data_IF_571479938427
#
_entry.id   IF_571479938427
#
_cell.length_a   1.000
_cell.length_b   1.000
_cell.length_c   1.000
_cell.angle_alpha   90.00
_cell.angle_beta   90.00
_cell.angle_gamma   90.00
#
_symmetry.space_group_name_H-M   'P 1'
#
loop_
_entity.id
_entity.type
_entity.pdbx_description
1 polymer ?
#
# COMPACT_ATOMS: atom_id res chain seq x y z
N UNK A 1 2.47 27.07 -0.10
CA UNK A 1 3.97 27.27 -0.66
C UNK A 1 3.95 25.87 -1.93
N UNK A 2 5.01 26.79 -2.86
CA UNK A 2 4.98 25.65 -4.03
C UNK A 2 6.41 24.77 -3.24
N UNK A 3 5.77 23.50 -4.40
CA UNK A 3 6.30 22.50 -4.45
C UNK A 3 6.69 21.98 -5.87
N UNK A 4 7.80 20.70 -5.71
CA UNK A 4 7.68 20.35 -7.07
C UNK A 4 6.31 18.94 -7.49
N UNK A 5 5.79 19.03 -8.11
CA UNK A 5 5.10 18.65 -9.26
C UNK A 5 5.25 17.92 -10.54
N UNK A 6 6.29 18.11 -11.09
CA UNK A 6 6.67 17.46 -11.66
C UNK A 6 8.02 16.74 -11.17
N UNK A 7 8.17 15.13 -11.67
CA UNK A 7 9.23 14.73 -10.94
C UNK A 7 10.52 13.94 -11.86
N UNK A 8 11.22 14.16 -12.06
CA UNK A 8 12.51 13.26 -12.68
C UNK A 8 13.16 12.37 -12.03
N UNK A 9 13.64 12.48 -11.07
CA UNK A 9 14.20 11.73 -9.89
C UNK A 9 13.75 11.68 -8.71
N UNK A 10 13.57 10.05 -8.33
CA UNK A 10 13.17 9.54 -7.10
C UNK A 10 13.53 9.05 -6.39
N UNK A 11 13.67 9.41 -4.91
CA UNK A 11 14.59 8.75 -4.31
C UNK A 11 13.83 7.82 -3.04
N UNK A 12 14.67 6.61 -2.94
CA UNK A 12 13.68 5.70 -2.33
C UNK A 12 14.53 5.40 -1.19
N UNK A 13 14.26 5.66 0.48
CA UNK A 13 14.39 5.22 1.46
C UNK A 13 14.43 3.81 2.28
N UNK A 14 14.81 3.20 2.02
CA UNK A 14 14.81 1.42 2.59
C UNK A 14 14.04 0.73 1.12
N UNK A 15 14.87 -0.46 1.17
CA UNK A 15 15.01 -1.04 -0.31
C UNK A 15 14.37 -2.75 0.16
N UNK A 16 13.83 -3.11 1.33
CA UNK A 16 12.60 -3.63 1.87
C UNK A 16 11.44 -4.16 0.88
N UNK A 17 10.65 -5.08 1.37
CA UNK A 17 9.19 -5.60 0.16
C UNK A 17 8.96 -3.96 -0.52
N UNK A 18 8.16 -2.82 0.85
CA UNK A 18 7.51 -1.69 0.18
C UNK A 18 8.20 -0.92 -0.65
N UNK A 19 10.01 -0.76 -0.28
CA UNK A 19 10.74 0.02 -1.05
C UNK A 19 11.03 -0.22 -2.46
N UNK A 20 11.36 -1.79 -2.41
CA UNK A 20 11.58 -2.07 -3.74
C UNK A 20 10.12 -2.04 -4.52
N UNK A 21 9.31 -2.37 -4.51
CA UNK A 21 8.34 -2.27 -5.01
C UNK A 21 7.96 -0.47 -5.64
N UNK A 22 8.22 0.19 -4.77
CA UNK A 22 8.49 1.49 -5.12
C UNK A 22 9.53 2.36 -6.05
N UNK A 23 10.37 1.58 -6.23
CA UNK A 23 11.84 1.20 -7.45
C UNK A 23 11.25 0.57 -8.34
N UNK A 24 10.29 -0.09 -8.51
CA UNK A 24 10.00 -1.37 -9.30
C UNK A 24 9.02 0.11 -9.87
N UNK A 25 8.38 0.93 -9.39
CA UNK A 25 7.18 1.69 -10.40
C UNK A 25 7.82 2.52 -10.57
N UNK A 26 8.95 3.37 -10.34
CA UNK A 26 9.49 4.79 -10.44
C UNK A 26 10.15 4.31 -11.20
N UNK A 27 10.71 3.24 -11.68
CA UNK A 27 12.04 3.20 -13.07
C UNK A 27 10.94 2.55 -14.16
N UNK A 28 9.33 1.87 -13.70
CA UNK A 28 8.87 1.67 -14.79
C UNK A 28 7.69 2.81 -15.48
N UNK A 29 7.91 3.75 -14.88
CA UNK A 29 6.83 5.11 -14.96
C UNK A 29 8.50 6.05 -15.73
N UNK A 30 9.60 5.32 -15.97
CA UNK A 30 10.60 6.32 -16.72
C UNK A 30 11.41 6.98 -15.65
N UNK A 31 11.21 7.36 -14.53
CA UNK A 31 12.22 7.79 -13.31
C UNK A 31 13.56 7.80 -13.40
N UNK A 32 14.71 8.59 -12.99
CA UNK A 32 15.73 8.22 -12.65
C UNK A 32 15.46 7.78 -10.79
N UNK A 33 15.75 7.01 -10.41
CA UNK A 33 15.78 6.13 -8.74
C UNK A 33 17.22 6.25 -8.29
N UNK A 34 16.99 6.93 -7.22
CA UNK A 34 18.31 6.83 -6.01
C UNK A 34 17.44 6.17 -5.15
N UNK A 35 18.38 5.23 -4.64
CA UNK A 35 18.11 4.11 -3.78
C UNK A 35 19.45 4.25 -2.27
N UNK A 36 18.61 3.57 -1.03
CA UNK A 36 19.55 3.70 -0.21
C UNK A 36 18.85 2.78 0.97
N UNK A 37 19.32 1.98 1.86
CA UNK A 37 19.16 1.08 2.77
C UNK A 37 20.99 0.46 3.23
N UNK A 38 20.42 0.42 4.91
CA UNK A 38 21.81 0.34 5.90
C UNK A 38 22.09 -0.69 5.94
N UNK A 39 21.15 -1.73 5.36
CA UNK A 39 21.70 -3.26 5.62
C UNK A 39 22.74 -3.66 4.45
N UNK A 40 23.28 -4.67 4.95
CA UNK A 40 24.24 -5.59 4.48
C UNK A 40 23.73 -6.44 2.71
N UNK A 41 23.81 -6.20 1.58
CA UNK A 41 23.38 -6.59 0.91
C UNK A 41 22.21 -6.57 0.04
N UNK A 42 21.51 -4.95 0.56
CA UNK A 42 20.10 -4.39 0.40
C UNK A 42 20.27 -4.29 -1.32
N UNK A 43 21.65 -3.51 -1.79
CA UNK A 43 21.81 -3.42 -3.29
C UNK A 43 21.12 -4.79 -4.16
N UNK A 44 22.00 -5.60 -3.60
CA UNK A 44 21.80 -6.95 -4.53
C UNK A 44 20.08 -7.44 -4.16
N UNK A 45 19.78 -7.53 -3.35
CA UNK A 45 18.23 -7.95 -2.80
C UNK A 45 17.16 -6.76 -3.83
N UNK A 46 17.61 -5.77 -3.94
CA UNK A 46 16.83 -4.42 -4.45
C UNK A 46 17.06 -4.79 -5.72
N UNK A 47 17.48 -5.26 -6.33
CA UNK A 47 17.97 -5.56 -8.09
C UNK A 47 17.23 -6.53 -8.07
N UNK A 48 17.38 -7.93 -7.61
CA UNK A 48 16.79 -9.08 -7.55
C UNK A 48 15.27 -8.98 -7.29
N UNK A 49 14.43 -7.79 -6.37
CA UNK A 49 12.82 -7.88 -6.54
C UNK A 49 12.87 -7.04 -7.79
N UNK A 50 13.55 -6.00 -8.02
CA UNK A 50 13.18 -5.53 -9.00
C UNK A 50 12.71 -6.36 -10.75
N UNK A 51 14.04 -7.14 -10.98
CA UNK A 51 14.04 -8.57 -11.62
C UNK A 51 12.85 -9.01 -11.56
N UNK A 52 12.39 -9.79 -10.08
CA UNK A 52 11.11 -10.40 -10.19
C UNK A 52 9.69 -9.97 -10.67
N UNK A 53 10.07 -8.12 -10.64
CA UNK A 53 8.73 -7.70 -10.19
C UNK A 53 8.68 -6.89 -12.03
N UNK A 54 9.23 -7.02 -12.67
CA UNK A 54 9.49 -6.02 -13.70
C UNK A 54 8.64 -6.75 -15.34
N UNK A 55 8.88 -8.23 -15.36
CA UNK A 55 8.00 -8.76 -16.07
C UNK A 55 6.48 -8.73 -15.90
N UNK A 56 5.98 -8.69 -14.92
CA UNK A 56 4.74 -8.43 -14.38
C UNK A 56 4.44 -6.85 -15.18
N UNK A 57 4.98 -5.38 -15.00
CA UNK A 57 5.44 -4.23 -14.86
C UNK A 57 5.30 -3.83 -16.93
N UNK A 58 6.10 -4.96 -17.06
CA UNK A 58 6.32 -5.13 -18.91
C UNK A 58 4.72 -5.27 -19.27
N UNK A 59 4.14 -6.91 -19.08
CA UNK A 59 2.60 -6.83 -19.04
C UNK A 59 1.74 -5.77 -18.95
N UNK A 60 1.64 -4.57 -17.61
CA UNK A 60 0.59 -3.76 -17.20
C UNK A 60 1.45 -2.58 -18.48
N UNK A 61 2.08 -2.32 -18.80
CA UNK A 61 2.95 -1.16 -20.11
C UNK A 61 4.05 -0.33 -19.17
N UNK A 62 5.18 -0.07 -19.80
CA UNK A 62 6.03 0.80 -19.33
C UNK A 62 6.07 2.14 -20.24
N UNK A 63 6.58 2.77 -19.29
CA UNK A 63 6.55 4.78 -19.81
C UNK A 63 7.42 4.32 -20.81
N UNK A 64 7.55 5.51 -21.42
CA UNK A 64 9.03 5.80 -22.13
C UNK A 64 10.08 6.04 -21.61
N UNK A 65 10.98 6.01 -22.20
CA UNK A 65 12.62 5.38 -21.02
C UNK A 65 12.64 4.64 -19.40
N UNK A 66 11.64 4.22 -19.77
CA UNK A 66 11.90 2.56 -18.83
C UNK A 66 12.88 1.69 -18.73
N UNK A 67 13.63 1.75 -17.51
CA UNK A 67 14.47 1.02 -17.57
C UNK A 67 14.87 0.91 -16.27
N UNK A 68 15.45 -0.79 -15.58
CA UNK A 68 15.94 -0.99 -14.83
C UNK A 68 17.08 -0.47 -14.35
N UNK A 69 18.31 0.07 -15.63
CA UNK A 69 19.51 0.74 -15.59
C UNK A 69 18.88 2.38 -15.04
N UNK A 70 17.94 2.20 -15.17
CA UNK A 70 17.67 4.44 -14.42
C UNK A 70 18.11 3.91 -12.81
N UNK A 71 18.39 2.77 -11.90
CA UNK A 71 18.65 2.50 -10.54
C UNK A 71 20.41 3.08 -10.30
N UNK A 72 20.42 3.55 -9.44
CA UNK A 72 21.64 3.97 -8.66
C UNK A 72 21.20 3.41 -7.28
N UNK A 73 22.34 2.92 -6.78
CA UNK A 73 22.25 2.84 -5.44
C UNK A 73 23.48 3.43 -4.48
N UNK A 74 23.36 4.21 -3.55
CA UNK A 74 23.46 4.83 -2.84
C UNK A 74 24.51 4.41 -1.62
N UNK A 75 25.91 5.22 -1.04
CA UNK A 75 25.83 4.82 0.02
C UNK A 75 25.37 5.97 1.54
N UNK A 76 24.50 6.94 1.56
CA UNK A 76 24.32 7.69 2.51
C UNK A 76 22.91 7.96 2.21
N UNK A 77 21.63 8.42 2.80
CA UNK A 77 20.62 9.16 2.95
C UNK A 77 21.10 9.90 2.38
N UNK A 78 21.79 11.31 2.57
CA UNK A 78 21.96 12.76 2.32
C UNK A 78 22.44 12.65 0.87
N UNK A 79 23.45 11.58 0.16
CA UNK A 79 23.50 11.23 -0.99
C UNK A 79 21.88 10.69 -2.68
N UNK A 80 21.31 10.07 -1.24
CA UNK A 80 20.08 10.27 -1.89
C UNK A 80 18.86 11.17 -2.37
N UNK A 81 18.87 12.19 -1.03
CA UNK A 81 17.64 12.80 -0.95
C UNK A 81 18.37 14.42 -1.37
N UNK A 82 19.80 14.64 -1.78
CA UNK A 82 20.03 15.97 -1.99
C UNK A 82 19.35 16.09 -3.15
N UNK A 83 19.20 15.63 -4.41
CA UNK A 83 18.78 15.72 -5.41
C UNK A 83 17.95 15.50 -5.96
N UNK A 84 16.97 14.84 -5.00
CA UNK A 84 15.57 14.14 -5.10
C UNK A 84 14.54 15.02 -5.43
N UNK A 85 13.24 14.72 -6.33
CA UNK A 85 12.73 15.58 -6.51
C UNK A 85 11.29 14.80 -5.72
N UNK A 86 11.53 14.38 -5.63
CA UNK A 86 10.73 12.90 -4.73
C UNK A 86 11.37 12.20 -3.63
N UNK A 87 10.52 12.21 -2.46
CA UNK A 87 11.41 10.98 -1.81
C UNK A 87 10.32 10.26 -1.21
N UNK A 88 10.33 8.66 -1.00
CA UNK A 88 9.34 7.92 -0.57
C UNK A 88 10.31 7.22 0.38
N UNK A 89 10.17 6.76 1.96
CA UNK A 89 10.89 6.26 3.06
C UNK A 89 10.06 5.23 3.11
N UNK A 90 11.06 4.21 3.81
CA UNK A 90 9.80 2.71 3.70
C UNK A 90 10.68 1.83 4.68
N UNK A 91 11.48 2.40 5.75
CA UNK A 91 12.09 1.86 6.45
C UNK A 91 10.75 1.18 7.64
N UNK A 92 11.56 0.18 8.49
CA UNK A 92 10.55 -0.26 9.28
C UNK A 92 9.52 0.59 10.39
N UNK A 93 8.30 -0.01 10.84
CA UNK A 93 7.02 0.46 11.31
C UNK A 93 7.87 0.62 12.91
N UNK A 94 8.72 1.86 13.20
CA UNK A 94 9.30 2.28 14.63
C UNK A 94 9.20 3.55 14.49
N UNK A 95 8.63 4.16 15.68
CA UNK A 95 8.24 5.71 15.48
C UNK A 95 9.34 6.31 15.45
N UNK A 96 10.28 6.21 16.55
CA UNK A 96 11.63 6.21 17.16
C UNK A 96 12.73 6.25 15.91
N UNK A 97 12.57 5.43 15.00
CA UNK A 97 13.46 5.41 13.91
C UNK A 97 13.33 6.37 12.75
N UNK A 98 12.18 6.08 12.55
CA UNK A 98 11.25 7.04 11.58
C UNK A 98 11.28 8.75 12.11
N UNK A 99 10.89 9.12 13.07
CA UNK A 99 11.32 10.13 13.44
C UNK A 99 13.05 10.62 13.19
N UNK A 100 14.10 9.99 13.82
CA UNK A 100 15.49 10.37 13.21
C UNK A 100 15.49 10.23 11.83
N UNK A 101 15.01 9.26 11.25
CA UNK A 101 15.25 9.09 9.62
C UNK A 101 14.63 10.53 9.12
N UNK A 102 13.18 11.10 9.68
CA UNK A 102 12.67 11.64 8.64
C UNK A 102 13.13 13.42 8.98
N UNK A 103 14.15 13.99 9.88
CA UNK A 103 14.65 14.80 10.47
C UNK A 103 15.67 15.09 9.79
N UNK A 104 16.64 13.89 9.13
CA UNK A 104 17.90 13.76 8.66
C UNK A 104 17.86 13.89 6.75
N UNK A 105 16.28 13.02 6.77
CA UNK A 105 16.31 13.16 5.10
C UNK A 105 15.30 14.58 4.74
N UNK A 106 14.74 15.20 5.49
CA UNK A 106 13.98 16.52 5.52
C UNK A 106 15.11 17.97 5.59
N UNK A 107 15.94 17.99 6.33
CA UNK A 107 17.11 18.52 6.64
C UNK A 107 18.24 18.52 4.87
N UNK A 108 18.62 17.31 4.52
CA UNK A 108 19.57 16.90 3.30
C UNK A 108 18.78 17.53 1.88
N UNK A 109 17.42 17.37 2.20
CA UNK A 109 16.34 17.13 0.79
C UNK A 109 15.91 18.82 0.63
N UNK A 110 15.78 18.99 -0.90
CA UNK A 110 15.40 20.10 -1.24
C UNK A 110 14.39 20.76 -0.82
N UNK A 111 14.40 22.20 -0.62
CA UNK A 111 13.29 22.69 0.09
C UNK A 111 11.90 22.50 -0.43
N UNK A 112 11.81 22.29 -1.58
CA UNK A 112 10.88 21.98 -2.21
C UNK A 112 10.06 20.78 -2.89
N UNK A 113 11.32 19.60 -1.89
CA UNK A 113 10.73 18.18 -2.73
C UNK A 113 9.77 17.36 -1.47
N UNK A 114 8.81 16.82 -1.94
CA UNK A 114 7.61 16.05 -1.19
C UNK A 114 8.64 15.09 -0.26
N UNK A 115 8.32 14.82 0.97
CA UNK A 115 8.99 14.19 1.99
C UNK A 115 7.59 13.11 2.44
N UNK A 116 7.75 11.79 1.39
CA UNK A 116 6.87 10.75 2.02
C UNK A 116 7.00 9.90 2.65
N UNK A 117 6.55 9.14 3.40
CA UNK A 117 6.23 7.90 4.16
C UNK A 117 5.71 6.75 3.83
N UNK A 118 5.99 5.62 3.87
CA UNK A 118 5.24 4.26 3.60
C UNK A 118 4.33 3.86 4.97
N UNK A 119 4.87 4.41 5.94
CA UNK A 119 4.21 3.77 7.55
C UNK A 119 2.97 3.91 6.84
N UNK A 120 2.07 2.37 7.52
CA UNK A 120 0.91 1.82 7.30
C UNK A 120 -0.19 2.04 8.67
N UNK A 121 0.62 2.68 9.78
CA UNK A 121 0.05 3.21 10.70
C UNK A 121 -0.19 4.18 11.86
N UNK A 122 1.78 4.56 11.64
CA UNK A 122 1.95 6.18 12.55
C UNK A 122 1.11 6.94 12.18
N UNK A 123 0.87 7.73 13.24
CA UNK A 123 0.29 9.25 12.95
C UNK A 123 1.62 9.79 12.24
N UNK A 124 1.31 10.58 10.96
CA UNK A 124 2.83 11.78 10.64
C UNK A 124 2.88 13.36 11.39
N UNK A 125 1.91 13.49 12.60
CA UNK A 125 1.65 14.47 13.21
C UNK A 125 3.59 13.94 14.37
N UNK A 126 3.09 12.96 14.61
CA UNK A 126 4.15 12.08 15.48
C UNK A 126 5.55 12.07 14.99
N UNK A 127 5.69 11.68 13.82
CA UNK A 127 7.18 10.80 13.54
C UNK A 127 7.77 12.07 12.62
N UNK A 128 7.05 12.67 12.04
CA UNK A 128 7.82 14.35 11.29
C UNK A 128 7.39 15.47 12.06
N UNK A 129 7.54 14.79 14.14
CA UNK A 129 7.68 16.24 14.61
C UNK A 129 9.29 16.97 14.85
N UNK A 130 10.15 16.04 14.21
CA UNK A 130 11.50 17.06 14.40
C UNK A 130 11.99 17.24 12.78
N UNK A 131 11.29 16.82 11.89
CA UNK A 131 11.41 17.42 10.67
C UNK A 131 11.45 18.67 9.59
N UNK A 132 11.94 19.13 9.04
CA UNK A 132 12.87 20.70 8.98
C UNK A 132 11.79 21.03 7.47
N UNK A 133 11.12 21.85 7.93
CA UNK A 133 9.89 22.14 6.57
C UNK A 133 8.77 21.52 7.17
N UNK A 134 7.86 20.41 7.71
CA UNK A 134 7.11 19.58 7.95
C UNK A 134 6.01 19.51 6.91
N UNK A 135 5.58 21.05 6.43
CA UNK A 135 4.60 21.81 5.55
C UNK A 135 4.30 20.90 4.33
N UNK A 136 5.78 20.03 3.76
CA UNK A 136 6.14 19.34 2.96
C UNK A 136 6.15 17.80 3.12
N UNK A 137 5.54 17.17 3.91
CA UNK A 137 5.36 15.91 4.99
C UNK A 137 4.65 15.60 4.62
N UNK A 138 4.51 14.27 4.00
CA UNK A 138 2.99 13.64 3.56
C UNK A 138 2.98 12.07 4.40
N UNK A 139 2.24 10.78 4.51
CA UNK A 139 2.25 9.83 4.18
C UNK A 139 1.61 9.59 2.85
N UNK A 140 2.21 8.80 1.91
CA UNK A 140 1.68 8.05 1.18
C UNK A 140 1.88 6.32 0.87
N UNK A 141 1.02 6.03 1.99
CA UNK A 141 0.74 4.22 2.59
C UNK A 141 0.56 3.36 0.99
N UNK A 142 1.20 3.14 0.46
CA UNK A 142 0.50 2.05 -0.67
C UNK A 142 0.23 0.66 -0.50
N UNK A 143 -0.31 -0.36 -1.07
CA UNK A 143 -0.51 -1.91 -0.72
C UNK A 143 0.15 -2.51 -1.92
N UNK A 144 1.07 -3.81 -1.15
CA UNK A 144 1.77 -5.06 -1.48
C UNK A 144 1.14 -5.78 -2.54
N UNK A 145 1.59 -6.24 -4.08
CA UNK A 145 2.47 -5.45 -4.55
C UNK A 145 2.74 -3.84 -4.89
N UNK A 146 3.21 -3.02 -4.50
CA UNK A 146 3.12 -1.72 -4.83
C UNK A 146 3.12 -1.90 -6.01
N UNK A 147 4.05 -2.11 -7.15
CA UNK A 147 4.04 -2.12 -8.57
C UNK A 147 3.11 -2.57 -9.43
N UNK A 148 2.19 -3.05 -8.42
CA UNK A 148 0.66 -3.67 -9.35
C UNK A 148 -0.77 -2.74 -8.63
N UNK A 149 -0.62 -2.82 -7.80
CA UNK A 149 -1.80 -2.35 -6.54
C UNK A 149 -1.70 -1.23 -7.02
N UNK A 150 -2.51 -0.39 -7.50
CA UNK A 150 -3.00 1.36 -7.71
C UNK A 150 -3.00 1.88 -6.80
N UNK A 151 -3.68 1.56 -5.46
CA UNK A 151 -4.17 2.14 -4.28
C UNK A 151 -2.80 2.78 -3.88
N UNK A 152 -3.33 4.10 -2.86
CA UNK A 152 -2.05 4.99 -2.32
C UNK A 152 -3.10 5.46 -1.65
N UNK A 153 -3.26 6.06 -0.01
CA UNK A 153 -3.49 6.82 1.04
C UNK A 153 -2.32 7.54 1.37
N UNK A 154 -3.31 9.06 1.06
CA UNK A 154 -2.83 10.36 1.06
C UNK A 154 -2.75 11.11 2.14
N UNK A 155 -1.99 11.53 3.07
CA UNK A 155 -2.55 12.54 4.02
C UNK A 155 -1.26 13.17 4.90
N UNK A 156 -1.69 14.19 5.25
CA UNK A 156 -0.71 14.89 6.08
C UNK A 156 -0.78 14.90 7.44
N UNK A 157 -0.02 15.13 8.12
CA UNK A 157 -0.41 15.63 9.90
C UNK A 157 -0.77 16.93 9.90
N UNK A 158 -0.63 17.58 11.40
CA UNK A 158 -1.40 18.78 11.74
C UNK A 158 -0.21 19.66 10.99
N UNK A 159 1.03 20.13 10.57
CA UNK A 159 1.65 20.96 10.08
C UNK A 159 1.76 20.62 8.40
N UNK A 160 1.55 19.40 7.66
CA UNK A 160 1.35 19.62 6.37
C UNK A 160 0.86 20.48 5.71
N UNK A 161 1.28 21.24 4.86
CA UNK A 161 0.12 22.03 3.97
C UNK A 161 -0.84 21.52 3.11
N UNK A 162 -2.17 21.76 3.13
CA UNK A 162 -2.91 21.45 2.08
C UNK A 162 -2.49 20.98 0.70
N UNK A 163 -1.84 22.18 0.00
CA UNK A 163 -1.37 21.97 -1.14
C UNK A 163 -0.38 21.12 -1.92
N UNK A 164 0.36 20.40 -0.14
CA UNK A 164 1.65 19.69 -0.74
C UNK A 164 0.42 18.47 -0.82
N UNK A 165 -0.38 17.85 0.04
CA UNK A 165 -1.43 17.12 -0.05
C UNK A 165 -1.68 17.04 -1.88
N UNK A 166 -2.24 17.81 -2.26
CA UNK A 166 -2.60 18.03 -3.20
C UNK A 166 -1.76 18.01 -3.90
N UNK A 167 -0.33 18.18 -4.52
CA UNK A 167 0.46 17.74 -4.92
C UNK A 167 1.16 16.69 -5.38
N UNK A 168 0.73 15.75 -3.87
CA UNK A 168 1.26 14.42 -3.92
C UNK A 168 0.18 13.43 -4.72
N UNK A 169 -1.04 14.11 -4.24
CA UNK A 169 -1.91 13.52 -5.25
C UNK A 169 -1.52 13.52 -6.94
N UNK A 170 -1.79 14.62 -7.22
CA UNK A 170 -1.40 14.31 -8.54
C UNK A 170 0.47 13.36 -8.68
N UNK A 171 1.22 13.67 -8.21
CA UNK A 171 2.75 12.81 -8.54
C UNK A 171 2.39 11.45 -8.63
N UNK A 172 1.35 11.12 -7.08
CA UNK A 172 0.82 9.53 -7.57
C UNK A 172 -0.24 9.00 -8.69
N UNK A 173 -0.95 10.21 -8.84
CA UNK A 173 -1.62 9.43 -10.29
C UNK A 173 -1.04 9.40 -11.39
N UNK A 174 0.60 10.05 -11.49
CA UNK A 174 1.16 10.32 -12.36
C UNK A 174 1.98 9.03 -12.61
N UNK A 175 2.50 8.44 -11.24
CA UNK A 175 3.12 7.13 -10.79
C UNK A 175 2.06 6.05 -11.69
N UNK A 176 0.90 6.71 -11.84
CA UNK A 176 -0.26 5.25 -12.15
C UNK A 176 -0.68 4.70 -11.09
N UNK A 177 -0.48 5.21 -9.82
CA UNK A 177 -1.67 5.00 -9.05
C UNK A 177 -2.79 5.98 -8.60
N UNK A 178 -3.80 5.58 -7.92
CA UNK A 178 -4.94 5.78 -7.36
C UNK A 178 -4.98 6.13 -5.85
N UNK A 179 -4.79 7.42 -6.12
CA UNK A 179 -4.59 8.08 -4.72
C UNK A 179 -5.80 8.69 -4.19
N UNK A 180 -6.22 7.87 -2.88
CA UNK A 180 -6.85 8.20 -2.02
C UNK A 180 -6.85 9.25 -0.58
N UNK A 181 -7.56 10.40 -0.62
CA UNK A 181 -7.16 11.36 0.37
C UNK A 181 -7.66 10.97 1.66
N UNK A 182 -6.97 10.33 2.50
CA UNK A 182 -7.69 10.57 3.95
C UNK A 182 -7.35 11.80 4.79
N UNK A 183 -8.44 12.60 5.08
CA UNK A 183 -9.18 13.56 5.91
C UNK A 183 -8.51 13.79 6.67
N UNK A 184 -8.35 13.02 7.66
CA UNK A 184 -7.95 13.34 8.75
C UNK A 184 -7.01 12.18 9.09
N UNK A 185 -5.92 12.10 10.19
CA UNK A 185 -5.13 11.21 10.55
C UNK A 185 -5.92 10.91 11.80
N UNK A 186 -5.62 9.12 11.29
CA UNK A 186 -6.03 7.67 12.20
C UNK A 186 -5.27 7.10 11.82
N UNK A 187 -4.86 6.16 13.41
CA UNK A 187 -3.87 5.44 13.34
C UNK A 187 -5.00 3.93 12.37
N UNK A 188 -3.84 3.55 11.65
CA UNK A 188 -4.14 2.60 10.69
C UNK A 188 -5.00 2.71 9.13
N UNK A 189 -4.60 4.01 8.95
CA UNK A 189 -5.54 5.12 8.05
C UNK A 189 -6.89 4.86 8.10
N UNK A 190 -7.27 4.50 6.49
CA UNK A 190 -8.75 3.88 6.02
C UNK A 190 -8.53 1.86 5.66
N UNK A 191 -7.51 1.79 4.91
CA UNK A 191 -7.58 0.10 4.39
C UNK A 191 -7.03 -0.71 5.57
N UNK A 192 -5.98 -0.42 6.04
CA UNK A 192 -5.89 -1.15 7.13
C UNK A 192 -6.40 -1.28 8.51
N UNK A 193 -7.14 -0.19 8.88
CA UNK A 193 -7.89 -0.57 9.87
C UNK A 193 -9.23 -1.74 9.11
N UNK A 194 -9.61 -1.61 7.83
CA UNK A 194 -10.63 -2.65 7.54
C UNK A 194 -10.03 -3.96 7.55
N UNK A 195 -8.80 -4.08 7.00
CA UNK A 195 -7.91 -5.39 6.57
C UNK A 195 -7.74 -5.75 8.52
N UNK A 196 -7.59 -4.76 8.84
CA UNK A 196 -7.01 -5.57 10.55
C UNK A 196 -8.15 -6.21 11.21
N UNK A 197 -9.33 -5.56 10.90
CA UNK A 197 -10.46 -5.61 11.00
C UNK A 197 -10.86 -7.31 10.65
N UNK A 198 -10.84 -7.79 10.35
CA UNK A 198 -10.71 -8.94 9.12
C UNK A 198 -9.66 -9.53 9.21
N UNK A 199 -8.72 -9.76 9.75
CA UNK A 199 -7.54 -10.03 10.43
C UNK A 199 -7.84 -10.36 11.80
N UNK A 200 -8.04 -9.66 12.42
CA UNK A 200 -8.53 -10.03 14.15
C UNK A 200 -9.76 -10.66 13.96
N UNK A 201 -10.59 -10.73 13.42
CA UNK A 201 -11.94 -12.41 13.74
C UNK A 201 -11.23 -13.11 13.22
N UNK A 202 -10.21 -13.36 11.97
CA UNK A 202 -9.90 -14.44 11.29
C UNK A 202 -8.93 -15.49 12.20
N UNK A 203 -8.51 -14.33 13.16
CA UNK A 203 -7.66 -15.21 14.39
C UNK A 203 -7.94 -15.69 15.21
N UNK A 204 -9.32 -15.08 15.67
CA UNK A 204 -10.11 -16.04 16.35
C UNK A 204 -11.40 -16.51 16.43
N UNK A 205 -11.66 -17.10 14.93
CA UNK A 205 -12.22 -18.28 14.03
C UNK A 205 -10.96 -19.31 14.13
N UNK A 206 -9.84 -19.06 13.95
CA UNK A 206 -8.76 -19.98 14.08
C UNK A 206 -8.20 -20.83 15.27
N UNK A 207 -8.16 -19.91 16.45
CA UNK A 207 -8.28 -19.69 17.80
C UNK A 207 -9.07 -20.65 18.57
N UNK A 208 -10.45 -20.21 18.04
CA UNK A 208 -11.85 -21.24 18.34
C UNK A 208 -11.93 -22.52 18.02
N UNK A 209 -11.35 -22.61 16.91
CA UNK A 209 -11.21 -23.71 16.00
C UNK A 209 -12.34 -23.95 15.07
N UNK A 210 -13.27 -22.90 15.01
CA UNK A 210 -14.32 -22.43 13.85
C UNK A 210 -14.18 -23.13 12.63
N UNK A 211 -13.09 -22.13 12.09
CA UNK A 211 -12.28 -22.63 10.91
C UNK A 211 -10.86 -22.87 10.33
N UNK A 212 -10.37 -23.25 9.37
CA UNK A 212 -8.96 -23.33 9.01
C UNK A 212 -9.05 -22.00 8.57
N UNK A 213 -7.65 -21.96 8.39
CA UNK A 213 -6.72 -20.99 7.45
C UNK A 213 -7.41 -21.33 5.97
N UNK A 214 -7.50 -21.98 5.47
CA UNK A 214 -7.91 -22.37 4.09
C UNK A 214 -9.12 -21.80 3.90
N UNK A 215 -9.91 -22.00 5.46
CA UNK A 215 -12.07 -22.41 4.59
C UNK A 215 -12.15 -21.28 5.24
N UNK A 216 -11.82 -20.13 5.74
CA UNK A 216 -11.59 -18.72 6.04
C UNK A 216 -11.21 -18.02 4.65
N UNK A 217 -9.84 -17.97 3.97
CA UNK A 217 -9.51 -17.53 3.21
C UNK A 217 -10.71 -17.98 1.93
N UNK A 218 -11.35 -19.15 1.60
CA UNK A 218 -11.91 -19.30 0.70
C UNK A 218 -13.58 -18.70 0.88
N UNK A 219 -13.89 -18.23 1.74
CA UNK A 219 -15.41 -17.27 2.25
C UNK A 219 -15.07 -16.16 2.14
N UNK A 220 -13.55 -15.56 1.44
CA UNK A 220 -13.53 -14.49 0.91
C UNK A 220 -13.37 -14.42 -0.24
N UNK A 221 -12.11 -15.38 -0.45
CA UNK A 221 -12.00 -15.74 -2.37
C UNK A 221 -13.28 -15.95 -2.82
N UNK A 222 -14.22 -17.07 -2.58
CA UNK A 222 -15.30 -17.20 -3.17
C UNK A 222 -16.25 -16.70 -2.44
N UNK A 223 -16.54 -15.27 -1.62
CA UNK A 223 -17.38 -15.13 -1.90
C UNK A 223 -17.43 -13.28 -1.27
N UNK A 224 -17.01 -12.59 -0.88
CA UNK A 224 -16.78 -11.20 -1.13
C UNK A 224 -15.81 -10.79 -1.89
N UNK A 225 -14.56 -11.41 -1.76
CA UNK A 225 -13.27 -10.89 -2.05
C UNK A 225 -13.75 -10.58 -4.10
N UNK A 226 -14.68 -11.85 -4.91
CA UNK A 226 -14.60 -12.01 -6.34
C UNK A 226 -15.82 -10.22 -6.59
N UNK A 227 -16.78 -9.70 -5.47
CA UNK A 227 -17.59 -8.85 -5.69
C UNK A 227 -16.13 -6.96 -5.76
N UNK A 228 -15.87 -7.45 -4.19
CA UNK A 228 -15.07 -6.07 -3.82
C UNK A 228 -13.75 -6.19 -4.60
N UNK A 229 -13.23 -6.99 -5.88
CA UNK A 229 -12.14 -6.62 -6.99
C UNK A 229 -13.07 -5.54 -7.93
N UNK A 230 -14.23 -5.14 -7.99
CA UNK A 230 -14.82 -4.06 -8.83
C UNK A 230 -15.54 -3.51 -8.08
N UNK A 231 -16.43 -3.73 -6.91
CA UNK A 231 -17.51 -3.17 -6.39
C UNK A 231 -17.38 -2.87 -4.82
N UNK A 232 -16.96 -2.18 -4.08
CA UNK A 232 -16.60 -1.52 -2.79
C UNK A 232 -18.15 -1.93 -1.92
N UNK A 233 -18.05 -2.08 -0.77
CA UNK A 233 -18.98 -2.86 0.13
C UNK A 233 -19.99 -1.70 0.40
N UNK A 234 -20.17 -0.46 0.48
CA UNK A 234 -21.11 0.63 0.48
C UNK A 234 -21.73 0.17 -0.91
N UNK A 235 -21.53 0.54 -2.05
CA UNK A 235 -22.45 0.46 -3.49
C UNK A 235 -22.80 -1.10 -3.07
N UNK A 236 -22.04 -2.39 -3.03
CA UNK A 236 -22.65 -3.83 -2.79
C UNK A 236 -24.04 -3.77 -2.31
N UNK A 237 -23.78 -3.21 -0.77
CA UNK A 237 -24.83 -3.07 0.07
C UNK A 237 -26.15 -2.16 -0.46
N UNK A 238 -25.90 -1.41 -1.29
CA UNK A 238 -27.13 -0.24 -1.78
C UNK A 238 -27.80 -1.15 -3.08
N UNK A 239 -26.88 -2.07 -3.50
CA UNK A 239 -27.67 -2.79 -4.37
C UNK A 239 -28.28 -4.23 -3.75
N UNK A 240 -27.65 -4.92 -2.66
CA UNK A 240 -28.73 -5.49 -1.87
C UNK A 240 -29.72 -5.32 -0.90
N UNK A 241 -30.01 -3.44 -0.86
CA UNK A 241 -31.45 -2.89 -1.00
C UNK A 241 -32.47 -2.85 -1.68
N UNK A 242 -32.16 -3.26 -3.02
CA UNK A 242 -33.23 -3.18 -3.99
C UNK A 242 -33.03 -1.93 -4.59
N UNK A 243 -34.10 -1.59 -5.49
CA UNK A 243 -34.25 -0.63 -5.61
C UNK A 243 -34.69 1.02 -4.64
N UNK A 244 -35.05 0.32 -3.70
CA UNK A 244 -34.99 1.05 -2.70
C UNK A 244 -33.62 1.71 -1.61
N UNK A 245 -32.70 0.80 -2.25
CA UNK A 245 -31.86 1.26 -1.71
C UNK A 245 -30.54 0.96 -0.39
N UNK A 246 -30.07 2.04 -0.62
CA UNK A 246 -28.79 1.75 1.15
C UNK A 246 -29.77 1.96 2.00
N UNK A 247 -31.17 3.27 2.21
CA UNK A 247 -31.72 3.81 3.05
C UNK A 247 -32.84 2.37 4.05
N UNK A 248 -33.03 1.23 2.95
CA UNK A 248 -33.85 0.14 3.09
C UNK A 248 -33.04 -1.04 3.59
N UNK A 249 -31.98 -0.99 2.74
CA UNK A 249 -30.56 -1.41 3.39
C UNK A 249 -30.65 -1.86 5.10
N UNK A 250 -29.94 -0.69 5.20
CA UNK A 250 -29.85 0.08 6.47
C UNK A 250 -31.24 -0.18 7.76
N UNK A 251 -32.13 -0.05 7.01
CA UNK A 251 -33.53 -0.31 7.95
C UNK A 251 -33.55 -1.65 8.11
N UNK A 252 -33.50 -3.11 7.30
CA UNK A 252 -33.57 -4.24 7.12
C UNK A 252 -32.11 -4.61 8.57
N UNK A 253 -30.99 -4.57 7.79
CA UNK A 253 -30.02 -4.77 8.24
C UNK A 253 -29.11 -4.24 9.60
N UNK A 254 -29.40 -3.20 9.52
CA UNK A 254 -29.02 -2.13 11.02
C UNK A 254 -29.11 -2.66 12.32
N UNK A 255 -30.46 -3.32 12.53
CA UNK A 255 -30.24 -3.85 13.53
C UNK A 255 -29.41 -5.37 14.09
N UNK A 256 -28.71 -5.65 12.90
CA UNK A 256 -28.34 -7.03 13.22
C UNK A 256 -26.37 -6.17 13.98
N UNK A 257 -26.16 -5.18 13.11
CA UNK A 257 -24.92 -4.64 14.07
C UNK A 257 -25.28 -4.19 15.31
N UNK A 258 -25.85 -4.03 15.91
CA UNK A 258 -25.94 -5.11 17.86
C UNK A 258 -25.86 -6.12 17.88
N UNK A 259 -25.78 -6.86 16.94
CA UNK A 259 -25.67 -8.77 17.36
C UNK A 259 -23.82 -8.51 17.52
N UNK A 260 -23.55 -9.47 18.72
CA UNK A 260 -22.00 -9.94 19.05
C UNK A 260 -21.49 -10.40 18.42
N UNK A 261 -21.35 -10.86 16.49
CA UNK A 261 -21.06 -11.54 16.10
C UNK A 261 -19.54 -11.75 15.63
N UNK A 262 -18.69 -10.64 15.82
CA UNK A 262 -17.74 -10.09 15.74
C UNK A 262 -16.70 -9.18 16.54
N UNK A 263 -15.69 -10.14 16.36
CA UNK A 263 -14.38 -9.03 17.29
C UNK A 263 -13.05 -8.40 16.61
N UNK A 264 -13.36 -7.12 17.46
CA UNK A 264 -12.51 -6.22 16.67
C UNK A 264 -11.08 -6.20 17.63
N UNK A 265 -11.60 -6.61 18.83
CA UNK A 265 -9.98 -7.14 19.36
C UNK A 265 -9.39 -8.54 19.32
N UNK A 266 -7.85 -8.27 18.82
CA UNK A 266 -7.21 -9.78 18.51
C UNK A 266 -7.20 -10.04 19.43
N UNK A 267 -7.10 -11.87 19.38
CA UNK A 267 -6.78 -12.57 20.74
C UNK A 267 -5.87 -12.90 20.69
N UNK A 268 -5.29 -13.09 22.01
CA UNK A 268 -3.77 -13.04 22.03
C UNK A 268 -3.13 -14.13 21.50
N UNK A 269 -2.13 -13.43 20.70
CA UNK A 269 -0.84 -15.03 20.03
C UNK A 269 -0.17 -15.75 20.84
N UNK A 270 -1.09 -16.76 21.27
CA UNK A 270 -0.41 -17.55 22.28
C UNK A 270 0.50 -18.23 20.92
N UNK A 271 1.33 -19.51 21.54
CA UNK A 271 2.25 -20.31 20.62
C UNK A 271 1.53 -21.06 19.96
N UNK A 272 0.26 -21.71 20.81
CA UNK A 272 -0.67 -22.43 20.01
C UNK A 272 -1.04 -22.10 19.12
N UNK A 273 -1.91 -20.75 18.75
CA UNK A 273 -2.66 -19.69 18.08
C UNK A 273 -1.75 -19.85 17.11
N UNK A 274 -0.24 -19.26 17.28
CA UNK A 274 0.71 -18.92 16.09
C UNK A 274 1.06 -20.29 15.16
N UNK A 275 1.21 -21.53 15.64
CA UNK A 275 1.85 -22.82 15.40
C UNK A 275 0.26 -23.53 14.63
N UNK A 276 -0.72 -22.96 15.13
CA UNK A 276 -2.03 -23.07 14.05
C UNK A 276 -2.28 -22.62 12.75
N UNK A 277 -1.86 -21.06 13.06
CA UNK A 277 -1.71 -20.28 11.40
C UNK A 277 -0.89 -20.91 10.73
N UNK A 278 0.57 -20.51 10.86
CA UNK A 278 1.67 -21.64 10.52
C UNK A 278 1.36 -22.80 9.64
N UNK A 279 0.71 -24.34 10.02
CA UNK A 279 0.37 -25.00 10.17
C UNK A 279 -0.60 -24.66 8.89
N UNK A 280 -1.73 -24.25 8.67
CA UNK A 280 -2.67 -24.30 7.92
C UNK A 280 -2.19 -23.28 6.44
N UNK A 281 -1.32 -22.30 7.10
CA UNK A 281 -0.65 -21.21 5.72
C UNK A 281 0.43 -22.41 5.17
N UNK A 282 1.19 -23.11 5.85
CA UNK A 282 1.97 -24.14 5.31
C UNK A 282 1.38 -24.85 4.45
N UNK A 283 0.00 -25.71 4.99
CA UNK A 283 -0.74 -26.84 4.34
C UNK A 283 -1.05 -25.69 2.24
N UNK A 284 -1.44 -24.54 2.92
CA UNK A 284 -1.99 -23.92 1.77
C UNK A 284 -0.34 -23.31 0.42
N UNK A 285 0.58 -23.24 1.24
CA UNK A 285 1.82 -23.20 0.60
C UNK A 285 1.78 -24.35 -0.55
N UNK A 286 1.90 -25.61 0.22
CA UNK A 286 2.11 -26.86 -0.27
C UNK A 286 3.36 -26.89 -0.76
N UNK A 287 3.96 -27.35 -1.97
CA UNK A 287 5.41 -27.47 -2.47
C UNK A 287 6.14 -26.23 -3.35
N UNK A 288 5.52 -25.13 -3.15
CA UNK A 288 5.34 -23.72 -3.59
C UNK A 288 6.41 -22.93 -2.97
N UNK A 289 7.24 -22.34 -3.81
CA UNK A 289 8.28 -21.65 -3.10
C UNK A 289 7.50 -20.00 -3.23
N UNK A 290 7.88 -19.10 -1.97
CA UNK A 290 6.93 -17.90 -2.01
C UNK A 290 7.11 -17.37 -3.69
N UNK A 291 8.62 -17.16 -3.88
CA UNK A 291 8.85 -16.57 -4.99
C UNK A 291 7.56 -16.78 -6.38
N UNK A 292 7.79 -18.45 -6.21
CA UNK A 292 6.42 -18.84 -7.29
C UNK A 292 4.82 -18.11 -7.10
N UNK A 293 4.59 -18.41 -5.77
CA UNK A 293 3.47 -17.84 -5.21
C UNK A 293 3.22 -16.17 -5.59
N UNK A 294 4.58 -15.46 -5.64
CA UNK A 294 4.47 -14.04 -5.74
C UNK A 294 4.18 -13.98 -7.52
N UNK A 295 4.82 -15.02 -8.03
CA UNK A 295 4.36 -14.26 -9.61
C UNK A 295 3.00 -15.07 -9.94
N UNK A 296 2.40 -15.81 -9.35
CA UNK A 296 1.35 -16.34 -9.58
C UNK A 296 -0.02 -15.52 -9.01
N UNK A 297 0.23 -14.76 -7.92
CA UNK A 297 -0.73 -13.52 -7.36
C UNK A 297 -0.57 -12.56 -7.56
N UNK A 298 0.64 -11.91 -8.46
CA UNK A 298 1.21 -10.51 -9.37
C UNK A 298 0.68 -10.49 -11.02
N UNK A 299 -0.13 -12.43 -11.73
CA UNK A 299 -0.05 -12.62 -12.92
C UNK A 299 -1.95 -12.38 -12.41
N UNK A 300 -2.66 -13.09 -11.09
CA UNK A 300 -4.22 -12.70 -10.99
C UNK A 300 -4.35 -11.21 -10.73
N UNK A 301 -3.67 -10.83 -10.57
CA UNK A 301 -4.25 -9.20 -10.03
C UNK A 301 -4.03 -8.67 -11.13
N UNK A 302 -3.04 -8.75 -11.94
CA UNK A 302 -3.07 -7.62 -13.96
C UNK A 302 -4.00 -8.52 -14.34
N UNK A 303 -4.58 -9.63 -14.52
CA UNK A 303 -5.77 -10.10 -14.80
C UNK A 303 -6.78 -9.67 -14.83
N UNK A 304 -7.22 -9.83 -13.28
CA UNK A 304 -8.52 -8.96 -12.91
C UNK A 304 -8.76 -7.43 -12.93
N UNK A 305 -7.32 -7.11 -13.16
CA UNK A 305 -7.65 -5.42 -13.11
C UNK A 305 -7.50 -5.00 -14.70
N UNK A 306 -7.50 -5.96 -15.86
CA UNK A 306 -7.44 -5.84 -16.93
C UNK A 306 -8.80 -6.32 -17.43
N UNK A 307 -9.45 -7.95 -16.61
CA UNK A 307 -10.94 -8.12 -17.09
C UNK A 307 -11.87 -6.71 -16.22
N UNK A 308 -11.86 -6.22 -15.20
CA UNK A 308 -12.59 -5.42 -14.85
C UNK A 308 -12.69 -4.01 -15.43
N UNK A 309 -11.56 -4.12 -15.83
CA UNK A 309 -11.31 -2.48 -17.13
C UNK A 309 -12.25 -2.78 -18.11
N UNK A 310 -11.74 -4.14 -19.11
CA UNK A 310 -12.72 -4.50 -19.79
C UNK A 310 -14.09 -4.34 -19.54
N UNK A 311 -14.40 -5.18 -18.40
CA UNK A 311 -16.33 -5.07 -18.25
C UNK A 311 -16.99 -3.76 -18.45
N UNK A 312 -16.00 -2.50 -17.45
CA UNK A 312 -16.33 -1.50 -16.43
C UNK A 312 -16.25 -0.28 -18.20
N UNK A 313 -15.47 -0.81 -19.70
CA UNK A 313 -15.66 -0.30 -20.59
C UNK A 313 -17.16 -0.76 -21.44
N UNK A 314 -17.26 -1.75 -21.33
CA UNK A 314 -18.91 -1.77 -22.14
C UNK A 314 -19.71 -1.87 -21.54
N UNK A 315 -19.83 -0.86 -20.30
CA UNK A 315 -21.03 -0.23 -19.85
C UNK A 315 -20.90 1.27 -19.66
N UNK A 316 -19.40 1.68 -19.96
CA UNK A 316 -19.21 3.23 -20.33
C UNK A 316 -18.69 3.85 -18.95
N UNK A 317 -17.94 2.93 -18.38
CA UNK A 317 -17.35 3.50 -17.46
C UNK A 317 -15.89 3.28 -17.53
N UNK A 318 -15.51 4.09 -16.63
CA UNK A 318 -13.89 4.39 -16.83
C UNK A 318 -12.88 2.86 -15.58
N UNK A 319 -11.94 2.65 -15.66
CA UNK A 319 -11.41 1.78 -14.63
C UNK A 319 -11.44 2.40 -13.22
N UNK A 320 -11.00 4.09 -13.37
CA UNK A 320 -11.38 4.46 -11.75
C UNK A 320 -12.40 4.78 -11.61
N UNK A 321 -13.46 4.93 -12.40
CA UNK A 321 -14.87 5.02 -12.09
C UNK A 321 -15.83 4.44 -11.11
#
# INVERSE_FOLDING_TARGET
MAVITKIDTFAAIGAGVIGSGWVARALANGLDVLAWDPADGAQRQLRANVENAWPALERAGLAPGASPARLRFVSTIEACVADADFIQESAPEREALKLELHERISRAAKPDAIVASSTSGLLPTDFYARAHRPERCIVGHPFNPVYLLPLVEVLGGERTAPETVDAAIGIYRALGMRPLRVRKEVPGFIADRLLEALWREALHLVDEGVATTGEIDDAIRFGAGIRWSFMGTFLTYTLAGGEAGMRHFMRQFGPALELPWTKLVAPKLTDALIERVVEGTAEQQGPRSIKALERYRDECIAEVIAAVAAVKARHGMRYED
#
